data_IF_942419345944
#
_entry.id   IF_942419345944
#
_cell.length_a   1.000
_cell.length_b   1.000
_cell.length_c   1.000
_cell.angle_alpha   90.00
_cell.angle_beta   90.00
_cell.angle_gamma   90.00
#
_symmetry.space_group_name_H-M   'P 1'
#
loop_
_entity.id
_entity.type
_entity.pdbx_description
1 polymer ?
#
# COMPACT_ATOMS: atom_id res chain seq x y z
N UNK A 1 -45.01 -40.96 19.61
CA UNK A 1 -43.66 -40.16 18.43
C UNK A 1 -44.04 -40.42 17.00
N UNK A 2 -44.01 -39.32 16.30
CA UNK A 2 -44.28 -39.61 14.90
C UNK A 2 -42.87 -39.93 14.07
N UNK A 3 -42.66 -40.27 13.06
CA UNK A 3 -41.49 -40.35 12.11
C UNK A 3 -40.90 -39.43 11.71
N UNK A 4 -39.95 -38.92 11.52
CA UNK A 4 -39.20 -37.62 10.78
C UNK A 4 -39.46 -37.79 9.47
N UNK A 5 -39.66 -37.18 8.60
CA UNK A 5 -39.57 -37.18 7.37
C UNK A 5 -38.78 -36.82 6.78
N UNK A 6 -37.81 -38.01 5.86
CA UNK A 6 -36.59 -37.82 5.16
C UNK A 6 -36.90 -36.87 3.61
N UNK A 7 -36.15 -35.84 4.19
CA UNK A 7 -36.20 -34.78 3.29
C UNK A 7 -34.72 -34.68 2.34
N UNK A 8 -34.43 -35.52 1.82
CA UNK A 8 -33.31 -35.75 0.03
C UNK A 8 -34.04 -35.18 -1.18
N UNK A 9 -33.05 -33.84 -1.56
CA UNK A 9 -32.87 -33.94 -3.12
C UNK A 9 -34.24 -32.87 -3.47
N UNK A 10 -34.32 -31.59 -3.20
CA UNK A 10 -34.34 -30.77 -4.41
C UNK A 10 -33.20 -30.40 -5.16
N UNK A 11 -33.28 -30.16 -6.50
CA UNK A 11 -31.72 -29.55 -7.10
C UNK A 11 -32.22 -27.99 -6.84
N UNK A 12 -31.33 -27.38 -6.49
CA UNK A 12 -30.57 -26.37 -6.19
C UNK A 12 -30.41 -25.32 -7.54
N UNK A 13 -31.52 -24.91 -8.33
CA UNK A 13 -31.29 -24.59 -9.17
C UNK A 13 -30.85 -22.97 -9.31
N UNK A 14 -28.88 -23.19 -10.29
CA UNK A 14 -28.79 -22.66 -10.25
C UNK A 14 -28.65 -21.32 -11.13
N UNK A 15 -28.79 -20.42 -11.07
CA UNK A 15 -29.14 -19.21 -11.96
C UNK A 15 -28.27 -19.45 -13.28
N UNK A 16 -28.63 -18.92 -14.16
CA UNK A 16 -28.12 -18.94 -15.31
C UNK A 16 -26.85 -18.40 -15.80
N UNK A 17 -25.80 -18.96 -15.70
CA UNK A 17 -24.54 -18.29 -16.01
C UNK A 17 -24.78 -17.00 -17.22
N UNK A 18 -24.34 -16.07 -16.45
CA UNK A 18 -23.87 -15.17 -17.04
C UNK A 18 -23.00 -14.83 -17.76
N UNK A 19 -22.81 -15.15 -19.30
CA UNK A 19 -21.32 -15.19 -19.37
C UNK A 19 -20.61 -13.62 -18.96
N UNK A 20 -19.96 -13.18 -18.13
CA UNK A 20 -19.21 -12.16 -18.04
C UNK A 20 -18.31 -12.07 -19.29
N UNK A 21 -18.27 -11.75 -20.47
CA UNK A 21 -17.70 -11.34 -21.25
C UNK A 21 -16.84 -9.93 -20.29
N UNK A 22 -15.55 -10.25 -20.06
CA UNK A 22 -14.84 -9.38 -19.31
C UNK A 22 -14.46 -8.35 -20.07
N UNK A 23 -14.66 -7.52 -20.27
CA UNK A 23 -13.67 -6.14 -21.05
C UNK A 23 -12.56 -6.59 -21.23
N UNK A 24 -11.94 -7.42 -22.43
CA UNK A 24 -10.55 -7.11 -22.73
C UNK A 24 -9.48 -5.97 -22.40
N UNK A 25 -8.56 -6.00 -21.58
CA UNK A 25 -8.02 -5.23 -21.92
C UNK A 25 -6.89 -5.11 -22.56
N UNK A 26 -6.91 -4.75 -23.33
CA UNK A 26 -6.46 -4.09 -24.60
C UNK A 26 -5.08 -3.44 -23.71
N UNK A 27 -4.23 -3.92 -22.45
CA UNK A 27 -3.21 -2.95 -21.29
C UNK A 27 -2.14 -3.57 -21.81
N UNK A 28 -1.29 -2.91 -22.01
CA UNK A 28 0.34 -2.91 -21.81
C UNK A 28 0.91 -3.83 -20.05
N UNK A 29 1.99 -4.70 -19.76
CA UNK A 29 2.57 -5.11 -18.81
C UNK A 29 1.98 -4.15 -17.93
N UNK A 30 1.69 -4.86 -17.13
CA UNK A 30 0.55 -4.70 -15.46
C UNK A 30 1.33 -3.21 -14.68
N UNK A 31 2.90 -3.40 -14.85
CA UNK A 31 3.66 -2.43 -14.20
C UNK A 31 3.62 -1.08 -14.76
N UNK A 32 3.14 -0.95 -16.06
CA UNK A 32 3.23 0.41 -16.50
C UNK A 32 1.80 0.45 -16.83
N UNK A 33 0.82 0.28 -16.27
CA UNK A 33 -0.49 0.68 -15.94
C UNK A 33 -0.80 1.83 -14.83
N UNK A 34 -0.66 3.03 -15.08
CA UNK A 34 -0.53 4.62 -14.05
C UNK A 34 -1.75 4.23 -13.42
N UNK A 35 -1.70 4.59 -12.01
CA UNK A 35 -2.55 4.53 -11.11
C UNK A 35 -3.43 6.27 -11.36
N UNK A 36 -5.07 5.74 -11.23
CA UNK A 36 -5.66 7.17 -11.50
C UNK A 36 -5.70 7.54 -10.16
N UNK A 37 -5.10 8.58 -9.78
CA UNK A 37 -5.18 9.79 -8.17
C UNK A 37 -5.54 10.46 -8.83
N UNK A 38 -6.58 11.24 -8.07
CA UNK A 38 -7.19 12.61 -7.60
C UNK A 38 -5.90 13.75 -7.41
N UNK A 39 -6.32 14.94 -7.49
CA UNK A 39 -5.17 16.01 -6.84
C UNK A 39 -5.50 15.68 -5.21
N UNK A 40 -3.74 16.17 -4.87
CA UNK A 40 -4.58 15.68 -2.98
C UNK A 40 -5.79 16.45 -2.69
N UNK A 41 -6.32 15.16 -1.76
CA UNK A 41 -6.91 14.90 -0.94
C UNK A 41 -6.82 15.64 0.81
N UNK A 42 -5.72 15.62 0.80
CA UNK A 42 -5.55 15.26 2.76
C UNK A 42 -3.71 15.99 2.53
N UNK A 43 -3.18 16.43 3.35
CA UNK A 43 -1.65 16.12 3.34
C UNK A 43 -0.81 14.68 3.53
N UNK A 44 -1.75 14.07 3.96
CA UNK A 44 -0.54 12.22 3.31
C UNK A 44 -0.76 12.62 2.10
N UNK A 45 -1.87 12.76 1.17
CA UNK A 45 -1.54 12.87 -0.42
C UNK A 45 -0.80 13.88 -0.99
N UNK A 46 -0.97 14.94 -0.50
CA UNK A 46 0.07 16.48 -0.56
C UNK A 46 1.64 15.62 -0.80
N UNK A 47 2.23 14.90 0.42
CA UNK A 47 3.18 15.08 0.56
C UNK A 47 3.61 13.50 0.11
N UNK A 48 2.90 12.32 -0.49
CA UNK A 48 2.95 11.47 -1.27
C UNK A 48 3.27 11.58 -2.98
N UNK A 49 2.50 12.68 -3.28
CA UNK A 49 2.10 12.93 -4.82
C UNK A 49 3.24 14.14 -4.81
N UNK A 50 3.36 14.92 -4.18
CA UNK A 50 5.11 15.68 -4.10
C UNK A 50 5.97 14.84 -4.23
N UNK A 51 6.05 13.87 -3.65
CA UNK A 51 7.64 13.05 -3.62
C UNK A 51 7.71 12.84 -4.78
N UNK A 52 6.88 11.83 -5.62
CA UNK A 52 6.58 10.80 -6.69
C UNK A 52 7.09 11.97 -8.19
N UNK A 53 6.05 13.30 -7.73
CA UNK A 53 6.29 14.48 -8.96
C UNK A 53 7.68 14.76 -8.55
N UNK A 54 8.66 15.31 -7.48
CA UNK A 54 10.03 15.58 -7.68
C UNK A 54 10.72 14.68 -7.93
N UNK A 55 10.30 13.66 -7.69
CA UNK A 55 11.15 12.69 -8.18
C UNK A 55 11.50 11.82 -9.46
N UNK A 56 10.44 11.96 -10.20
CA UNK A 56 9.75 11.85 -11.51
C UNK A 56 10.43 13.29 -12.50
N UNK A 57 10.58 14.20 -11.49
CA UNK A 57 11.05 15.40 -12.40
C UNK A 57 12.62 15.24 -11.99
N UNK A 58 13.19 15.14 -11.32
CA UNK A 58 14.85 14.52 -11.43
C UNK A 58 15.16 13.24 -12.12
N UNK A 59 14.44 12.66 -12.15
CA UNK A 59 14.66 11.21 -13.23
C UNK A 59 14.39 12.08 -15.10
N UNK A 60 13.75 12.89 -15.10
CA UNK A 60 13.23 13.15 -16.02
C UNK A 60 14.80 14.63 -16.97
N UNK A 61 15.64 14.75 -15.79
CA UNK A 61 17.07 15.43 -16.03
C UNK A 61 17.61 14.71 -16.11
N UNK A 62 17.95 13.52 -16.02
CA UNK A 62 18.73 12.50 -16.13
C UNK A 62 19.59 12.41 -14.80
N UNK A 63 18.88 12.64 -13.53
CA UNK A 63 19.86 12.06 -12.37
C UNK A 63 19.74 10.25 -12.33
N UNK A 64 20.58 10.15 -11.77
CA UNK A 64 20.89 8.62 -11.63
C UNK A 64 19.53 8.21 -10.70
N UNK A 65 19.39 6.94 -11.24
CA UNK A 65 17.95 6.04 -11.00
C UNK A 65 18.15 5.88 -8.66
N UNK A 66 19.98 5.36 -9.21
CA UNK A 66 19.80 4.90 -7.45
C UNK A 66 19.71 5.69 -6.67
N UNK A 67 20.07 7.10 -6.89
CA UNK A 67 19.97 8.39 -6.03
C UNK A 67 18.38 9.08 -5.88
N UNK A 68 17.85 8.56 -7.02
CA UNK A 68 16.42 8.60 -7.03
C UNK A 68 15.48 7.58 -5.99
N UNK A 69 15.43 6.92 -6.51
CA UNK A 69 14.23 5.53 -5.82
C UNK A 69 15.57 4.97 -4.60
N UNK A 70 16.47 5.30 -4.40
CA UNK A 70 16.75 5.24 -3.16
C UNK A 70 17.54 3.59 -3.01
N UNK A 71 17.94 2.96 -1.85
CA UNK A 71 18.27 1.90 -1.80
C UNK A 71 17.27 0.86 -1.81
N UNK A 72 17.17 -0.49 -1.94
CA UNK A 72 16.40 -1.38 -2.27
C UNK A 72 15.43 -1.45 -0.99
N UNK A 73 15.42 -1.79 0.12
CA UNK A 73 14.93 -1.29 1.25
C UNK A 73 14.81 0.03 1.79
N UNK A 74 13.43 0.63 2.63
CA UNK A 74 13.72 1.44 3.17
C UNK A 74 14.34 1.22 4.84
N UNK A 75 15.49 2.49 4.94
CA UNK A 75 15.93 2.39 6.55
C UNK A 75 14.66 1.92 7.66
N UNK A 76 14.73 1.66 8.81
CA UNK A 76 13.88 1.28 9.73
C UNK A 76 14.32 2.30 10.77
N UNK A 77 15.33 3.05 10.84
CA UNK A 77 16.04 3.30 12.04
C UNK A 77 15.34 4.80 12.96
N UNK A 78 14.66 5.44 11.95
CA UNK A 78 13.47 6.47 11.98
C UNK A 78 12.47 6.23 12.54
N UNK A 79 12.00 5.05 12.55
CA UNK A 79 10.59 4.41 13.34
C UNK A 79 10.92 3.69 14.06
N UNK A 80 12.24 3.42 13.98
CA UNK A 80 12.39 2.36 15.35
C UNK A 80 13.37 3.00 16.61
N UNK A 81 13.68 4.37 16.93
CA UNK A 81 14.49 5.49 17.43
C UNK A 81 14.26 6.74 16.77
N UNK A 82 13.12 7.16 16.62
CA UNK A 82 12.52 8.25 16.17
C UNK A 82 13.36 9.54 16.73
N UNK A 83 14.13 9.85 18.04
CA UNK A 83 14.89 10.69 18.96
C UNK A 83 15.60 11.00 18.33
N UNK A 84 16.74 9.68 17.69
CA UNK A 84 17.93 9.84 17.27
C UNK A 84 17.98 10.85 15.42
N UNK A 85 18.86 11.45 15.52
CA UNK A 85 19.25 12.31 14.14
C UNK A 85 19.91 11.24 13.02
N UNK A 86 19.12 10.21 11.99
CA UNK A 86 19.66 9.56 11.25
C UNK A 86 19.79 10.03 9.87
N UNK A 87 20.74 10.09 9.21
CA UNK A 87 21.20 10.69 7.94
C UNK A 87 20.55 9.14 7.24
N UNK A 88 19.67 9.56 6.73
CA UNK A 88 19.01 8.28 5.94
C UNK A 88 18.62 8.42 4.04
N UNK A 89 18.69 7.66 3.37
CA UNK A 89 17.88 8.08 2.52
C UNK A 89 16.92 8.46 2.43
N UNK A 90 16.21 10.20 1.53
CA UNK A 90 15.57 11.31 1.92
C UNK A 90 14.18 10.63 1.24
N UNK A 91 14.26 9.67 0.64
CA UNK A 91 12.55 8.83 0.32
C UNK A 91 12.19 7.97 1.47
N UNK A 92 12.91 7.55 2.31
CA UNK A 92 12.69 6.96 3.31
C UNK A 92 12.47 7.33 4.40
N UNK A 93 13.47 8.50 4.70
CA UNK A 93 13.21 9.73 5.78
C UNK A 93 11.92 9.93 5.83
N UNK A 94 11.33 10.69 4.69
CA UNK A 94 10.08 11.62 4.35
C UNK A 94 9.24 10.65 4.52
N UNK A 95 8.92 9.37 3.68
CA UNK A 95 8.09 8.26 4.46
C UNK A 95 8.09 7.87 5.74
N UNK A 96 9.19 7.69 6.38
CA UNK A 96 8.92 7.22 7.85
C UNK A 96 8.30 8.52 9.05
N UNK A 97 8.96 9.51 8.47
CA UNK A 97 8.30 11.04 9.29
C UNK A 97 7.24 11.12 8.92
N UNK A 98 6.78 10.66 7.71
CA UNK A 98 4.92 11.09 7.58
C UNK A 98 4.44 9.90 8.75
N UNK A 99 4.55 8.98 8.33
CA UNK A 99 4.07 7.66 9.52
C UNK A 99 4.40 8.19 10.55
N UNK A 100 5.38 8.72 11.43
CA UNK A 100 5.45 9.27 13.10
C UNK A 100 4.22 10.38 13.25
N UNK A 101 3.93 11.43 12.28
CA UNK A 101 3.31 12.10 12.62
C UNK A 101 1.53 11.65 12.47
N UNK A 102 1.31 10.22 11.49
CA UNK A 102 0.24 9.49 11.55
C UNK A 102 -0.57 9.37 13.08
N UNK A 103 -1.94 8.90 13.27
CA UNK A 103 -2.51 8.38 14.28
C UNK A 103 -2.24 7.20 14.18
N UNK A 104 -1.17 6.44 13.89
CA UNK A 104 -1.15 4.85 13.46
C UNK A 104 -0.84 4.35 15.01
N UNK A 105 -1.37 3.07 15.90
CA UNK A 105 -1.20 2.96 16.97
C UNK A 105 0.61 2.58 17.47
N UNK A 106 0.72 1.48 16.91
CA UNK A 106 2.20 0.84 17.23
C UNK A 106 3.23 1.21 15.83
N UNK A 107 4.53 0.63 16.66
CA UNK A 107 5.64 1.00 15.91
C UNK A 107 5.64 -0.69 14.67
N UNK A 108 5.31 -1.87 15.13
CA UNK A 108 5.28 -2.63 13.99
C UNK A 108 4.02 -2.07 12.63
N UNK A 109 2.93 -1.17 13.24
CA UNK A 109 2.26 -0.96 11.88
C UNK A 109 2.90 0.10 10.97
N UNK A 110 3.08 1.13 11.73
CA UNK A 110 4.70 2.00 11.28
C UNK A 110 5.30 1.41 10.60
N UNK A 111 6.22 0.31 10.81
CA UNK A 111 7.08 0.19 9.95
C UNK A 111 6.45 -0.27 9.11
N UNK A 112 5.58 -1.41 8.90
CA UNK A 112 4.99 -1.99 7.67
C UNK A 112 4.17 -1.17 6.90
N UNK A 113 3.72 -0.38 6.98
CA UNK A 113 3.38 0.97 6.13
C UNK A 113 4.07 1.96 5.25
N UNK A 114 5.47 2.43 6.36
CA UNK A 114 6.77 2.40 5.64
C UNK A 114 7.38 1.68 4.11
N UNK A 115 7.17 0.47 4.85
CA UNK A 115 7.76 -0.72 4.04
C UNK A 115 6.68 -0.77 2.31
N UNK A 116 5.65 -0.69 2.94
CA UNK A 116 4.38 -0.90 1.58
C UNK A 116 4.52 0.35 0.85
N UNK A 117 4.38 1.35 1.57
CA UNK A 117 4.64 3.35 0.40
C UNK A 117 5.63 3.53 0.32
N UNK A 118 7.13 2.69 0.82
CA UNK A 118 8.28 3.18 0.15
C UNK A 118 8.26 2.45 -1.32
N UNK A 119 8.04 0.67 -1.33
CA UNK A 119 8.07 0.48 -2.24
C UNK A 119 6.67 1.03 -3.99
N UNK A 120 5.60 0.88 -3.12
CA UNK A 120 4.58 1.39 -3.99
C UNK A 120 5.47 3.09 -4.49
N UNK A 121 5.98 3.80 -3.64
CA UNK A 121 6.49 4.99 -3.99
C UNK A 121 7.45 5.22 -5.53
N UNK A 122 8.54 4.10 -5.14
CA UNK A 122 9.45 3.63 -5.85
C UNK A 122 8.94 3.16 -7.30
N UNK A 123 7.81 2.38 -7.12
CA UNK A 123 7.19 1.71 -8.57
C UNK A 123 6.49 3.16 -9.40
N UNK A 124 5.88 4.08 -8.59
CA UNK A 124 5.15 5.27 -8.99
C UNK A 124 6.53 6.22 -9.41
N UNK A 125 7.40 6.57 -8.73
CA UNK A 125 8.65 7.30 -9.87
C UNK A 125 8.79 6.53 -10.90
N UNK A 126 9.40 5.14 -11.12
CA UNK A 126 9.64 4.45 -12.09
C UNK A 126 9.17 3.48 -12.40
N UNK A 127 8.15 2.93 -13.56
CA UNK A 127 7.27 2.20 -13.13
C UNK A 127 7.77 0.87 -14.22
N UNK A 128 8.65 -0.10 -13.96
CA UNK A 128 9.42 -0.74 -14.36
C UNK A 128 8.91 -2.66 -13.69
N UNK A 129 9.38 -3.66 -14.35
CA UNK A 129 9.07 -4.97 -14.24
C UNK A 129 9.62 -4.85 -12.82
N UNK A 130 11.20 -4.50 -12.22
CA UNK A 130 11.84 -4.34 -11.19
C UNK A 130 10.87 -3.89 -10.03
N UNK A 131 10.59 -2.20 -10.45
CA UNK A 131 10.16 -1.82 -9.12
C UNK A 131 8.75 -2.26 -8.48
N UNK A 132 8.15 -2.87 -9.67
CA UNK A 132 6.78 -3.30 -9.35
C UNK A 132 7.02 -5.12 -9.05
N UNK A 133 8.15 -5.66 -9.63
CA UNK A 133 8.06 -6.12 -8.64
C UNK A 133 8.24 -6.81 -7.18
N UNK A 134 9.05 -5.48 -6.65
CA UNK A 134 9.09 -5.51 -4.94
C UNK A 134 7.93 -4.87 -4.32
N UNK A 135 6.88 -5.13 -5.04
CA UNK A 135 5.63 -4.57 -4.47
C UNK A 135 5.20 -5.85 -3.65
N UNK A 136 4.37 -6.38 -2.61
CA UNK A 136 4.03 -7.52 -1.72
C UNK A 136 2.96 -7.94 -3.18
N UNK A 137 2.74 -9.02 -3.60
CA UNK A 137 1.83 -9.24 -4.29
C UNK A 137 0.28 -8.76 -3.96
N UNK A 138 0.35 -8.98 -2.86
CA UNK A 138 -0.98 -8.47 -2.28
C UNK A 138 -1.67 -6.49 -2.24
N UNK A 139 -0.47 -6.35 -2.39
CA UNK A 139 -0.69 -4.71 -2.56
C UNK A 139 -0.32 -4.12 -3.94
N UNK A 140 0.08 -5.07 -4.89
CA UNK A 140 -0.19 -4.97 -6.16
C UNK A 140 -1.62 -3.74 -6.81
N UNK A 141 -1.27 -3.10 -7.61
CA UNK A 141 -2.13 -2.27 -8.25
C UNK A 141 -3.77 -3.22 -8.71
N UNK A 142 -4.78 -3.14 -8.65
CA UNK A 142 -5.55 -3.28 -8.99
C UNK A 142 -6.15 -2.84 -9.68
N UNK A 143 -7.04 -3.46 -10.61
CA UNK A 143 -8.49 -3.13 -11.42
C UNK A 143 -8.91 -1.68 -11.46
N UNK A 144 -9.64 -1.89 -10.05
CA UNK A 144 -10.27 -0.53 -9.49
C UNK A 144 -9.35 0.92 -9.38
N UNK A 145 -8.10 0.47 -9.35
CA UNK A 145 -7.27 2.06 -9.21
C UNK A 145 -6.51 2.15 -10.41
N UNK A 146 -6.71 1.54 -11.44
CA UNK A 146 -6.63 2.10 -12.73
C UNK A 146 -7.62 2.36 -14.07
N UNK A 147 -8.78 1.86 -13.31
CA UNK A 147 -10.39 2.50 -14.17
C UNK A 147 -10.53 3.51 -13.55
N UNK A 148 -10.85 4.07 -11.89
CA UNK A 148 -11.27 4.69 -11.16
C UNK A 148 -10.56 5.49 -10.74
N UNK A 149 -10.56 7.25 -11.10
CA UNK A 149 -9.78 8.19 -9.82
C UNK A 149 -10.01 8.07 -8.65
N UNK A 150 -9.40 8.68 -7.59
CA UNK A 150 -9.30 8.33 -6.78
C UNK A 150 -8.28 9.01 -5.83
N UNK A 151 -8.45 8.94 -4.24
CA UNK A 151 -7.47 9.69 -3.67
C UNK A 151 -6.30 8.84 -3.16
N UNK A 152 -5.21 9.51 -3.13
CA UNK A 152 -3.61 8.69 -2.88
C UNK A 152 -3.74 7.91 -2.13
N UNK A 153 -4.11 8.28 -0.39
CA UNK A 153 -4.43 7.80 0.29
C UNK A 153 -4.48 5.86 0.41
N UNK A 154 -6.23 6.08 -0.21
CA UNK A 154 -6.89 5.18 -0.86
C UNK A 154 -6.32 4.36 -1.15
N UNK A 155 -4.44 4.32 -2.00
CA UNK A 155 -3.93 3.29 -2.65
C UNK A 155 -3.19 2.61 -1.54
N UNK A 156 -2.56 3.34 -0.21
CA UNK A 156 -2.03 3.05 0.83
C UNK A 156 -2.70 2.01 1.52
N UNK A 157 -4.04 1.53 0.97
CA UNK A 157 -4.55 0.57 2.27
C UNK A 157 -4.36 -0.67 2.13
N UNK A 158 -4.00 -1.16 3.17
CA UNK A 158 -3.35 -2.58 2.90
C UNK A 158 -4.44 -3.65 2.28
N UNK A 159 -5.67 -3.78 2.35
CA UNK A 159 -6.37 -4.86 1.89
C UNK A 159 -6.87 -4.53 0.79
N UNK A 160 -6.54 -5.32 -0.39
CA UNK A 160 -6.57 -4.73 -1.11
C UNK A 160 -8.64 -5.31 -1.70
N UNK A 161 -9.47 -5.98 -1.00
CA UNK A 161 -11.12 -5.59 -1.08
C UNK A 161 -11.55 -4.70 -0.69
N UNK A 162 -10.60 -4.27 0.59
CA UNK A 162 -11.15 -2.61 1.00
C UNK A 162 -11.30 -1.69 0.27
N UNK A 163 -10.16 -1.78 -0.50
CA UNK A 163 -9.33 -0.62 -1.22
C UNK A 163 -10.53 -0.22 -2.48
N UNK A 164 -11.12 -1.57 -3.04
CA UNK A 164 -11.93 -1.71 -4.30
C UNK A 164 -13.35 -1.34 -3.70
N UNK A 165 -13.73 -1.62 -2.37
CA UNK A 165 -14.81 -0.96 -1.59
C UNK A 165 -14.84 0.85 -1.81
N UNK A 166 -13.93 0.89 -0.93
CA UNK A 166 -13.47 2.55 -0.65
C UNK A 166 -13.87 3.41 -2.52
N UNK A 167 -12.89 2.77 -3.29
CA UNK A 167 -12.92 3.46 -4.80
C UNK A 167 -14.46 3.23 -5.36
N UNK A 168 -15.29 2.05 -5.03
CA UNK A 168 -16.18 2.36 -5.36
C UNK A 168 -17.64 2.91 -4.92
N UNK A 169 -17.18 3.58 -4.06
CA UNK A 169 -18.66 3.69 -3.00
C UNK A 169 -17.67 5.07 -2.33
N UNK A 170 -16.77 5.69 -3.19
CA UNK A 170 -15.96 6.97 -2.32
C UNK A 170 -16.88 8.56 -2.14
N UNK A 171 -18.08 8.07 -2.54
CA UNK A 171 -19.22 9.55 -1.81
C UNK A 171 -19.31 8.87 -0.55
N UNK A 172 -19.29 7.73 0.42
CA UNK A 172 -19.40 7.19 1.71
C UNK A 172 -17.90 6.94 2.33
N UNK A 173 -17.04 7.07 1.61
CA UNK A 173 -16.10 5.93 2.09
C UNK A 173 -14.35 6.99 2.28
N UNK A 174 -14.43 7.90 1.22
CA UNK A 174 -13.09 8.46 0.83
C UNK A 174 -13.20 9.71 1.62
N UNK A 175 -13.27 9.91 2.73
CA UNK A 175 -13.81 10.84 3.65
C UNK A 175 -12.45 11.31 4.88
N UNK A 176 -12.53 12.16 5.48
CA UNK A 176 -11.11 12.75 6.41
C UNK A 176 -11.52 11.54 7.61
N UNK A 177 -13.11 11.52 7.96
CA UNK A 177 -13.75 10.75 9.30
C UNK A 177 -13.12 9.12 8.81
N UNK A 178 -13.12 8.65 7.86
CA UNK A 178 -13.37 7.50 7.63
C UNK A 178 -11.33 6.96 6.95
N UNK A 179 -10.98 7.88 7.17
CA UNK A 179 -9.55 8.01 6.65
C UNK A 179 -9.04 7.82 8.31
N UNK A 180 -9.38 8.88 9.31
CA UNK A 180 -8.64 8.60 10.27
C UNK A 180 -9.46 7.14 11.23
N UNK A 181 -10.82 6.77 11.02
CA UNK A 181 -10.55 5.74 11.88
C UNK A 181 -9.84 4.21 11.04
N UNK A 182 -9.99 4.42 9.83
CA UNK A 182 -8.74 3.47 8.96
C UNK A 182 -7.09 3.28 10.03
N UNK A 183 -6.57 4.69 9.27
CA UNK A 183 -5.43 4.86 10.29
C UNK A 183 -5.44 4.41 12.04
N UNK A 184 -6.10 4.44 12.70
CA UNK A 184 -6.18 4.03 14.23
C UNK A 184 -6.51 3.01 14.34
N UNK A 185 -7.10 1.71 13.30
CA UNK A 185 -7.39 0.52 13.24
C UNK A 185 -6.40 -0.22 12.81
N UNK A 186 -5.52 0.30 12.51
CA UNK A 186 -4.18 -0.29 11.61
C UNK A 186 -3.59 -1.34 12.68
N UNK A 187 -3.59 -2.95 12.65
CA UNK A 187 -3.08 -3.55 13.51
C UNK A 187 -2.81 -4.96 13.01
N UNK A 188 -1.24 -5.44 12.83
CA UNK A 188 -0.30 -6.40 11.87
C UNK A 188 -0.37 -7.75 12.55
N UNK A 189 -1.39 -7.78 13.98
CA UNK A 189 -1.34 -8.66 14.94
C UNK A 189 0.31 -8.90 15.13
N UNK A 190 0.92 -7.97 15.66
CA UNK A 190 2.14 -8.62 15.92
C UNK A 190 2.45 -9.43 17.02
N UNK A 191 3.09 -10.89 17.10
CA UNK A 191 3.06 -11.70 17.70
C UNK A 191 4.06 -11.19 19.12
N UNK A 192 4.90 -10.54 18.77
CA UNK A 192 6.15 -10.37 19.68
C UNK A 192 6.29 -8.64 20.17
N UNK A 193 7.49 -8.42 20.58
CA UNK A 193 8.10 -6.77 21.15
C UNK A 193 7.91 -6.51 20.14
N UNK A 194 7.55 -5.07 19.92
CA UNK A 194 7.57 -3.92 19.05
C UNK A 194 8.66 -3.61 18.21
N UNK A 195 9.33 -3.77 19.06
CA UNK A 195 11.02 -3.64 18.36
C UNK A 195 11.80 -4.89 17.79
N UNK A 196 10.70 -5.96 18.06
CA UNK A 196 11.03 -7.43 17.58
C UNK A 196 10.80 -7.75 16.05
N UNK A 197 10.37 -6.66 15.68
CA UNK A 197 10.02 -6.58 14.00
C UNK A 197 11.39 -6.12 13.05
N UNK A 198 12.42 -5.73 13.99
CA UNK A 198 13.24 -5.56 13.54
C UNK A 198 14.51 -6.30 13.08
N UNK A 199 15.81 -6.23 12.60
CA UNK A 199 17.07 -6.86 12.49
C UNK A 199 17.72 -5.50 11.74
N UNK A 200 18.33 -5.78 12.90
CA UNK A 200 20.14 -5.03 12.26
C UNK A 200 21.32 -5.42 11.92
N UNK A 201 21.69 -5.24 10.80
CA UNK A 201 23.07 -5.56 10.34
C UNK A 201 23.78 -4.49 10.04
N UNK A 202 24.71 -4.92 11.07
CA UNK A 202 25.72 -3.56 11.21
C UNK A 202 25.22 -2.43 11.71
N UNK A 203 25.20 -1.59 10.74
CA UNK A 203 24.62 -0.18 11.20
C UNK A 203 23.17 0.17 10.21
N UNK A 204 22.96 -1.00 9.56
CA UNK A 204 21.40 -0.97 9.02
C UNK A 204 20.40 -1.30 9.59
N UNK A 205 19.13 -1.31 9.75
CA UNK A 205 17.59 -1.65 10.60
C UNK A 205 16.91 -1.93 9.15
N UNK A 206 16.53 -3.33 9.47
CA UNK A 206 15.30 -3.56 7.98
C UNK A 206 14.23 -4.12 8.79
N UNK A 207 13.24 -4.65 8.23
CA UNK A 207 12.33 -5.27 8.66
C UNK A 207 12.60 -6.80 9.01
N UNK A 208 11.84 -7.92 9.63
CA UNK A 208 12.27 -8.93 9.65
C UNK A 208 11.41 -9.77 8.57
N UNK A 209 12.05 -10.58 7.86
CA UNK A 209 11.76 -11.10 6.77
C UNK A 209 9.78 -11.72 7.31
N UNK A 210 9.52 -12.65 7.99
CA UNK A 210 8.18 -12.64 8.51
C UNK A 210 7.28 -11.64 8.65
N UNK A 211 7.78 -10.33 8.85
CA UNK A 211 7.16 -9.28 8.54
C UNK A 211 6.91 -8.22 7.43
N UNK A 212 7.53 -8.75 6.32
CA UNK A 212 7.43 -8.52 5.15
C UNK A 212 6.29 -9.47 4.05
N UNK A 213 6.07 -10.70 4.37
CA UNK A 213 5.22 -11.18 4.19
C UNK A 213 3.54 -10.35 3.89
#
# INVERSE_FOLDING_TARGET
MNPVPNIDSAPLNRPPRVNNTSPSFQGGPAWQLPLRLLPPTCPVDSLLIGIVQRQRALLAVGAPKAEILGPYHPSMIIIAYPDQNEDGHALSTLIANLFLRTPIPGTPEKAACLYVTYHLTQWQIDPSPETYANLPEWHRARPSQVMTPHPTWVTQMVFGKLRDRVIANQERYATEEFHALYLVSLNINWPRGPMDIFVIDGNDMSLLDTARR
#
